data_IF_328473621147
#
_entry.id   IF_328473621147
#
_cell.length_a   1.000
_cell.length_b   1.000
_cell.length_c   1.000
_cell.angle_alpha   90.00
_cell.angle_beta   90.00
_cell.angle_gamma   90.00
#
_symmetry.space_group_name_H-M   'P 1'
#
loop_
_entity.id
_entity.type
_entity.pdbx_description
1 polymer ?
#
# COMPACT_ATOMS: atom_id res chain seq x y z
N UNK A 1 6.30 8.62 11.34
CA UNK A 1 7.77 8.63 10.49
C UNK A 1 8.94 9.64 10.93
N UNK A 2 9.95 9.71 10.86
CA UNK A 2 11.07 10.05 10.96
C UNK A 2 11.31 11.04 10.27
N UNK A 3 10.63 10.94 9.03
CA UNK A 3 11.07 12.24 8.02
C UNK A 3 10.02 13.36 8.14
N UNK A 4 9.57 14.42 7.80
CA UNK A 4 8.84 15.16 7.35
C UNK A 4 8.05 15.11 6.24
N UNK A 5 7.20 15.57 5.72
CA UNK A 5 6.15 15.13 4.59
C UNK A 5 6.57 16.52 3.99
N UNK A 6 7.28 15.94 2.94
CA UNK A 6 7.44 17.56 2.22
C UNK A 6 6.74 17.65 0.95
N UNK A 7 5.69 16.51 0.43
CA UNK A 7 4.69 16.73 -0.63
C UNK A 7 3.90 15.79 -0.57
N UNK A 8 2.20 15.70 -0.59
CA UNK A 8 1.53 15.11 -0.83
C UNK A 8 0.43 14.81 -2.41
N UNK A 9 0.22 13.73 -2.99
CA UNK A 9 -0.56 13.69 -3.84
C UNK A 9 -1.05 12.80 -4.54
N UNK A 10 -2.71 12.90 -4.55
CA UNK A 10 -3.35 11.56 -4.84
C UNK A 10 -3.83 11.10 -6.17
N UNK A 11 -4.19 10.54 -6.86
CA UNK A 11 -4.52 10.08 -7.71
C UNK A 11 -4.75 8.30 -8.45
N UNK A 12 -5.45 8.33 -9.39
CA UNK A 12 -6.28 6.97 -9.36
C UNK A 12 -5.01 6.31 -10.02
N UNK A 13 -5.27 5.08 -9.61
CA UNK A 13 -4.35 3.94 -10.45
C UNK A 13 -4.90 3.19 -11.24
N UNK A 14 -3.99 3.06 -12.56
CA UNK A 14 -5.04 1.64 -13.93
C UNK A 14 -4.55 0.66 -12.99
N UNK A 15 -5.79 -0.44 -13.59
CA UNK A 15 -5.94 -1.60 -13.10
C UNK A 15 -4.25 -2.52 -13.73
N UNK A 16 -3.36 -2.15 -14.76
CA UNK A 16 -1.76 -2.50 -15.05
C UNK A 16 -1.40 -1.99 -13.23
N UNK A 17 -1.69 -1.91 -12.49
CA UNK A 17 -0.69 -0.41 -11.23
C UNK A 17 0.36 0.14 -11.64
N UNK A 18 0.07 0.94 -12.79
CA UNK A 18 0.79 2.27 -13.24
C UNK A 18 -0.64 3.43 -13.17
N UNK A 19 0.64 4.48 -12.02
CA UNK A 19 -0.35 5.96 -11.82
C UNK A 19 0.70 7.13 -12.26
N UNK A 20 0.40 8.32 -12.47
CA UNK A 20 0.89 9.64 -12.16
C UNK A 20 0.64 10.32 -11.05
N UNK A 21 1.34 11.29 -10.56
CA UNK A 21 1.35 11.91 -9.16
C UNK A 21 1.61 13.36 -9.50
N UNK A 22 1.19 14.36 -9.66
CA UNK A 22 1.63 15.56 -9.54
C UNK A 22 2.11 16.49 -7.84
N UNK A 23 3.14 16.31 -7.95
CA UNK A 23 4.33 17.41 -6.56
C UNK A 23 4.14 18.40 -6.57
N UNK A 24 4.05 19.65 -6.22
CA UNK A 24 3.68 20.79 -6.33
C UNK A 24 4.91 21.27 -5.64
N UNK A 25 5.72 20.51 -4.60
CA UNK A 25 6.31 21.17 -3.88
C UNK A 25 7.75 20.61 -4.08
N UNK A 26 7.90 19.99 -4.23
CA UNK A 26 8.97 18.99 -4.38
C UNK A 26 10.07 19.54 -5.79
N UNK A 27 11.41 19.12 -5.13
CA UNK A 27 12.41 20.03 -5.73
C UNK A 27 13.31 18.73 -6.90
N UNK A 28 13.69 19.29 -7.92
CA UNK A 28 14.50 18.45 -8.87
C UNK A 28 16.23 18.50 -7.74
N UNK A 29 16.67 17.18 -7.72
CA UNK A 29 18.06 16.76 -6.83
C UNK A 29 17.84 16.59 -5.38
N UNK A 30 16.82 16.85 -4.75
CA UNK A 30 16.67 16.77 -3.21
C UNK A 30 16.04 15.42 -3.27
N UNK A 31 17.18 14.51 -2.44
CA UNK A 31 16.86 13.27 -2.21
C UNK A 31 14.48 12.60 -1.27
N UNK A 32 14.11 12.08 -2.06
CA UNK A 32 12.97 11.87 -1.35
C UNK A 32 12.40 10.59 -0.92
N UNK A 33 12.14 10.23 0.34
CA UNK A 33 11.74 8.60 0.00
C UNK A 33 10.18 8.80 -0.65
N UNK A 34 9.91 7.77 -1.20
CA UNK A 34 8.36 8.28 -1.66
C UNK A 34 7.74 6.75 -0.60
N UNK A 35 6.33 7.16 -0.37
CA UNK A 35 5.77 6.41 0.21
C UNK A 35 4.18 6.62 -0.24
N UNK A 36 3.68 5.34 -0.44
CA UNK A 36 2.76 4.69 -0.84
C UNK A 36 1.64 4.43 0.19
N UNK A 37 0.57 5.21 0.68
CA UNK A 37 -0.99 4.62 1.09
C UNK A 37 -1.77 4.25 0.70
N UNK A 38 -2.88 3.55 1.06
CA UNK A 38 -3.89 3.24 0.38
C UNK A 38 -5.08 2.97 1.44
N UNK A 39 -6.06 2.93 0.99
CA UNK A 39 -7.13 2.82 1.91
C UNK A 39 -7.04 1.71 2.82
N UNK A 40 -6.64 0.18 2.56
CA UNK A 40 -6.49 -0.98 3.15
C UNK A 40 -5.78 -0.96 3.44
N UNK A 41 -4.37 -0.45 2.78
CA UNK A 41 -2.86 -1.63 2.25
C UNK A 41 -1.57 -0.90 3.79
N UNK A 42 -1.05 -1.51 4.03
CA UNK A 42 0.34 -1.28 4.66
C UNK A 42 0.87 -0.47 4.27
N UNK A 43 1.35 0.66 5.10
CA UNK A 43 2.21 1.79 4.25
C UNK A 43 3.42 1.37 3.81
N UNK A 44 3.95 1.60 2.68
CA UNK A 44 4.98 1.04 2.07
C UNK A 44 6.07 1.74 1.28
N UNK A 45 7.33 1.75 1.97
CA UNK A 45 8.48 3.23 1.20
C UNK A 45 9.19 2.74 0.08
N UNK A 46 9.64 3.02 -0.80
CA UNK A 46 10.81 3.04 -0.99
C UNK A 46 11.80 3.01 -0.88
N UNK A 47 12.78 1.62 -0.89
CA UNK A 47 13.89 1.24 -0.29
C UNK A 47 14.94 1.94 -0.08
N UNK A 48 15.12 3.39 -0.90
CA UNK A 48 16.00 4.45 -1.09
C UNK A 48 15.40 5.58 -1.28
N UNK A 49 16.10 6.82 -1.27
CA UNK A 49 15.50 7.86 -1.39
C UNK A 49 15.52 8.36 -3.08
N UNK A 50 14.94 9.21 -3.73
CA UNK A 50 14.56 9.25 -5.10
C UNK A 50 14.86 10.58 -5.34
N UNK A 51 14.83 11.14 -6.29
CA UNK A 51 14.98 12.61 -7.06
C UNK A 51 14.65 12.89 -8.15
N UNK A 52 13.93 13.99 -8.18
CA UNK A 52 13.58 14.27 -9.63
C UNK A 52 14.63 14.67 -10.12
N UNK A 53 14.56 14.53 -11.80
CA UNK A 53 15.31 14.85 -12.86
C UNK A 53 14.49 15.98 -14.06
N UNK A 54 14.98 17.18 -14.00
CA UNK A 54 13.79 17.83 -14.95
C UNK A 54 12.40 17.65 -14.61
N UNK A 55 11.83 18.04 -13.44
CA UNK A 55 10.35 17.76 -13.30
C UNK A 55 10.09 16.49 -13.45
N UNK A 56 10.68 15.17 -13.10
CA UNK A 56 10.15 14.24 -13.19
C UNK A 56 10.98 12.91 -12.93
N UNK A 57 10.49 12.12 -12.03
CA UNK A 57 10.53 10.79 -11.28
C UNK A 57 9.52 9.67 -11.54
N UNK A 58 10.54 8.69 -11.55
CA UNK A 58 9.94 7.21 -11.95
C UNK A 58 10.72 6.69 -11.08
N UNK A 59 9.23 5.30 -10.65
CA UNK A 59 9.73 4.60 -9.33
C UNK A 59 8.88 3.01 -9.53
N UNK A 60 9.24 1.80 -10.05
CA UNK A 60 8.93 1.01 -9.97
C UNK A 60 8.76 -0.13 -8.78
N UNK A 61 7.86 -0.26 -7.94
CA UNK A 61 7.74 -0.77 -7.00
C UNK A 61 7.15 -2.47 -6.73
N UNK A 62 7.02 -2.49 -8.40
CA UNK A 62 6.36 -4.57 -8.55
C UNK A 62 7.38 -4.99 -9.20
N UNK A 63 8.35 -4.86 -9.43
CA UNK A 63 9.64 -5.46 -10.00
C UNK A 63 10.40 -6.42 -9.25
N UNK A 64 10.31 -5.57 -8.42
CA UNK A 64 11.42 -6.44 -7.05
C UNK A 64 11.19 -6.23 -5.81
N UNK A 65 11.46 -7.26 -5.00
CA UNK A 65 10.86 -7.19 -3.46
C UNK A 65 11.52 -6.20 -3.03
N UNK A 66 12.88 -6.21 -3.74
CA UNK A 66 13.71 -5.11 -3.10
C UNK A 66 13.30 -3.53 -3.05
N UNK A 67 12.86 -3.33 -3.69
CA UNK A 67 11.90 -1.93 -4.10
C UNK A 67 11.47 -1.19 -3.00
N UNK A 68 10.70 -2.05 -1.96
CA UNK A 68 10.16 -1.46 -1.39
C UNK A 68 11.37 -1.78 0.33
N UNK A 69 11.55 -0.61 0.78
CA UNK A 69 12.21 -0.56 2.63
C UNK A 69 11.64 -1.39 3.16
N UNK A 70 12.74 -2.19 3.73
CA UNK A 70 12.50 -3.44 4.52
C UNK A 70 12.54 -4.97 3.25
N UNK A 71 12.29 -4.78 2.16
CA UNK A 71 11.51 -5.52 1.18
C UNK A 71 10.34 -6.08 1.69
N UNK A 72 9.58 -5.17 2.34
CA UNK A 72 8.10 -4.95 2.64
C UNK A 72 6.89 -5.47 1.71
N UNK A 73 7.22 -6.15 1.06
CA UNK A 73 6.27 -6.36 -0.25
C UNK A 73 6.14 -8.15 -0.25
N UNK A 74 4.53 -8.30 -1.13
CA UNK A 74 3.92 -9.88 -1.54
C UNK A 74 4.41 -9.97 -2.76
N UNK A 75 4.61 -11.66 -3.03
CA UNK A 75 5.05 -11.45 -4.42
C UNK A 75 3.37 -11.89 -5.33
N UNK A 76 2.80 -11.41 -5.95
CA UNK A 76 1.47 -11.14 -6.40
C UNK A 76 1.49 -12.35 -8.25
N UNK A 77 2.84 -12.11 -8.69
CA UNK A 77 2.94 -12.66 -10.09
C UNK A 77 3.90 -14.11 -10.30
N UNK A 78 3.91 -14.93 -10.74
CA UNK A 78 5.45 -15.81 -10.81
C UNK A 78 5.77 -15.23 -11.95
N UNK A 79 4.67 -15.13 -13.01
CA UNK A 79 5.55 -15.36 -14.67
C UNK A 79 4.45 -13.81 -15.26
N UNK A 80 4.88 -13.22 -15.26
CA UNK A 80 6.12 -12.23 -15.29
C UNK A 80 6.32 -11.92 -13.85
N UNK A 81 7.19 -12.26 -13.11
CA UNK A 81 7.40 -12.20 -11.48
C UNK A 81 6.76 -10.46 -11.73
N UNK A 82 5.95 -10.34 -10.27
CA UNK A 82 5.50 -9.29 -9.56
C UNK A 82 5.23 -9.05 -8.14
N UNK A 83 5.79 -8.08 -7.70
CA UNK A 83 5.39 -7.96 -6.35
C UNK A 83 3.94 -6.41 -6.08
N UNK A 84 3.72 -7.07 -5.13
CA UNK A 84 2.41 -5.84 -4.66
C UNK A 84 2.90 -5.76 -3.18
N UNK A 85 1.93 -4.37 -2.34
CA UNK A 85 1.94 -3.94 -1.00
C UNK A 85 1.50 -4.76 -0.46
N UNK A 86 1.11 -5.61 0.53
CA UNK A 86 0.32 -6.24 1.83
C UNK A 86 -0.93 -5.02 1.68
N UNK A 87 -2.00 -5.96 1.58
CA UNK A 87 -3.68 -5.32 2.13
C UNK A 87 -3.98 -5.68 3.70
N UNK A 88 -4.95 -4.99 4.31
CA UNK A 88 -5.15 -6.00 5.60
C UNK A 88 -5.04 -4.89 7.12
N UNK A 89 -4.42 -3.73 6.52
CA UNK A 89 -4.47 -2.44 7.49
C UNK A 89 -5.91 -1.59 7.42
N UNK A 90 -6.72 -1.86 7.66
CA UNK A 90 -7.87 -0.86 7.14
C UNK A 90 -8.33 0.16 8.27
N UNK A 91 -7.55 -0.21 9.63
CA UNK A 91 -7.48 1.08 10.30
C UNK A 91 -6.77 2.14 10.25
N UNK A 92 -5.53 1.72 9.91
CA UNK A 92 -4.16 2.42 9.40
C UNK A 92 -3.36 3.09 10.43
N UNK A 93 -3.34 1.98 11.16
CA UNK A 93 -2.31 2.19 12.21
C UNK A 93 -0.79 1.33 12.21
N UNK A 94 -0.60 1.00 10.79
CA UNK A 94 0.72 0.57 10.39
C UNK A 94 0.59 -1.02 10.36
N UNK A 95 -0.11 -1.94 11.32
CA UNK A 95 0.10 -2.75 11.78
C UNK A 95 -0.89 -4.00 10.68
N UNK A 96 -0.63 -5.09 10.32
CA UNK A 96 -2.26 -6.11 9.84
C UNK A 96 -2.60 -6.97 11.48
N UNK A 97 -3.64 -6.60 11.95
CA UNK A 97 -3.88 -7.21 13.22
C UNK A 97 -5.39 -7.73 13.67
N UNK A 98 -5.74 -8.00 14.73
CA UNK A 98 -7.20 -8.92 15.19
C UNK A 98 -8.27 -7.40 15.03
N UNK A 99 -7.48 -5.98 15.23
CA UNK A 99 -8.54 -5.19 15.21
C UNK A 99 -8.56 -4.78 14.02
N UNK A 100 -8.15 -5.36 13.12
CA UNK A 100 -8.20 -4.81 11.50
C UNK A 100 -9.44 -5.95 11.18
N UNK A 101 -9.22 -7.35 11.59
CA UNK A 101 -10.04 -8.30 11.51
C UNK A 101 -11.24 -7.79 11.96
N UNK A 102 -11.48 -7.46 13.36
CA UNK A 102 -13.00 -7.36 14.09
C UNK A 102 -13.75 -5.70 13.20
N UNK A 103 -12.78 -4.83 12.38
CA UNK A 103 -13.80 -4.14 11.58
C UNK A 103 -13.93 -4.87 10.27
N UNK A 104 -13.22 -5.24 9.59
CA UNK A 104 -13.75 -5.97 8.56
C UNK A 104 -15.29 -7.45 8.64
N UNK A 105 -15.02 -8.32 10.31
CA UNK A 105 -15.98 -8.46 10.43
C UNK A 105 -17.51 -8.32 10.74
N UNK A 106 -17.18 -6.88 11.18
CA UNK A 106 -18.14 -6.13 11.68
C UNK A 106 -19.38 -5.88 10.31
N UNK A 107 -18.28 -5.27 9.39
CA UNK A 107 -18.60 -4.92 7.86
C UNK A 107 -19.71 -5.87 7.55
N UNK A 108 -18.65 -7.26 7.16
CA UNK A 108 -19.22 -8.30 6.73
C UNK A 108 -20.21 -9.03 7.77
N UNK A 109 -20.88 -8.83 8.67
CA UNK A 109 -21.82 -9.28 9.26
C UNK A 109 -22.86 -8.20 8.97
N UNK A 110 -22.86 -7.08 9.11
CA UNK A 110 -23.17 -5.86 8.59
C UNK A 110 -23.97 -5.73 6.73
N UNK A 111 -23.72 -6.18 6.18
CA UNK A 111 -23.40 -6.74 4.81
C UNK A 111 -23.15 -5.30 4.51
N UNK A 112 -22.02 -4.83 4.20
CA UNK A 112 -21.44 -3.49 3.46
C UNK A 112 -21.17 -4.26 2.14
N UNK A 113 -21.76 -2.75 1.32
CA UNK A 113 -20.70 -3.47 0.21
C UNK A 113 -20.43 -1.39 -0.24
N UNK A 114 -19.27 -1.43 -1.38
CA UNK A 114 -18.82 -0.67 -2.25
C UNK A 114 -17.65 -0.39 -1.93
N UNK A 115 -16.95 0.90 -2.28
CA UNK A 115 -16.06 1.07 -2.23
C UNK A 115 -15.50 1.29 -1.04
N UNK A 116 -15.20 0.51 0.34
CA UNK A 116 -14.94 0.76 1.62
C UNK A 116 -13.36 0.32 2.41
N UNK A 117 -13.13 0.63 3.50
CA UNK A 117 -11.77 0.12 3.39
C UNK A 117 -11.48 -1.17 3.88
N UNK A 118 -12.83 -2.07 4.20
CA UNK A 118 -12.62 -3.41 4.51
C UNK A 118 -12.77 -4.21 3.49
N UNK A 119 -13.44 -3.44 2.32
CA UNK A 119 -13.20 -4.34 0.55
C UNK A 119 -11.81 -4.78 0.65
N UNK A 120 -10.91 -5.38 0.62
CA UNK A 120 -9.64 -5.80 0.52
C UNK A 120 -9.52 -6.32 -0.93
N UNK A 121 -10.34 -7.28 -1.33
CA UNK A 121 -10.24 -7.46 -3.20
C UNK A 121 -10.63 -7.02 -4.05
N UNK A 122 -11.59 -5.79 -3.70
CA UNK A 122 -11.92 -4.59 -4.67
C UNK A 122 -13.25 -5.24 -5.20
N UNK A 123 -13.75 -6.61 -4.49
CA UNK A 123 -15.20 -7.19 -5.23
C UNK A 123 -16.62 -6.46 -4.99
N UNK A 124 -16.19 -4.94 -4.48
CA UNK A 124 -17.63 -4.09 -3.63
C UNK A 124 -18.54 -5.11 -2.62
N UNK A 125 -17.71 -6.05 -2.07
CA UNK A 125 -18.57 -6.66 -1.02
C UNK A 125 -17.68 -7.16 -0.02
N UNK A 126 -18.08 -6.90 1.60
CA UNK A 126 -17.68 -7.16 2.54
C UNK A 126 -17.75 -8.51 3.16
N UNK A 127 -16.83 -9.55 2.46
CA UNK A 127 -17.23 -11.12 3.40
C UNK A 127 -16.02 -11.69 3.77
N UNK A 128 -16.34 -13.42 4.14
CA UNK A 128 -15.21 -13.88 4.33
C UNK A 128 -13.96 -13.90 3.49
N UNK A 129 -14.00 -13.30 2.22
CA UNK A 129 -12.70 -13.23 1.23
C UNK A 129 -11.69 -12.26 1.43
N UNK A 130 -12.41 -11.11 1.95
CA UNK A 130 -11.63 -9.83 2.60
C UNK A 130 -11.11 -10.18 4.07
N UNK A 131 -11.83 -10.76 5.04
CA UNK A 131 -11.06 -11.24 6.37
C UNK A 131 -10.24 -12.43 6.16
N UNK A 132 -9.77 -13.17 5.01
CA UNK A 132 -8.92 -14.27 4.95
C UNK A 132 -7.65 -13.76 4.30
N UNK A 133 -8.00 -12.36 3.68
CA UNK A 133 -6.77 -11.50 3.15
C UNK A 133 -5.98 -10.99 4.32
N UNK A 134 -6.70 -10.58 5.25
CA UNK A 134 -6.08 -10.01 6.83
C UNK A 134 -5.92 -10.94 7.40
N UNK A 135 -6.00 -11.85 8.04
CA UNK A 135 -5.81 -12.65 9.08
C UNK A 135 -4.61 -13.64 8.26
N UNK A 136 -4.43 -14.09 6.92
CA UNK A 136 -2.82 -14.60 6.60
C UNK A 136 -2.08 -13.66 6.97
N UNK A 137 -2.06 -12.23 6.58
CA UNK A 137 -1.32 -11.18 6.57
C UNK A 137 -1.03 -10.90 8.32
N UNK A 138 -1.69 -10.84 9.21
CA UNK A 138 -1.96 -11.42 10.23
C UNK A 138 -1.36 -11.91 11.01
N UNK A 139 -1.40 -13.04 10.53
CA UNK A 139 -0.61 -14.40 11.14
C UNK A 139 0.74 -14.52 10.93
N UNK A 140 0.92 -14.04 9.74
CA UNK A 140 2.76 -13.34 9.27
C UNK A 140 2.93 -12.15 9.65
N UNK A 141 2.37 -11.62 10.66
CA UNK A 141 2.59 -10.51 11.54
C UNK A 141 3.51 -9.42 10.35
N UNK A 142 2.49 -8.95 9.54
CA UNK A 142 2.56 -8.10 8.41
C UNK A 142 2.42 -6.71 8.95
N UNK A 143 3.64 -5.60 8.89
CA UNK A 143 3.84 -4.46 9.18
C UNK A 143 4.32 -3.72 8.46
N UNK A 144 3.87 -1.78 8.42
CA UNK A 144 5.03 -1.16 8.28
C UNK A 144 5.89 -0.81 8.28
N UNK A 145 7.19 -1.27 6.96
CA UNK A 145 8.73 -0.50 8.01
C UNK A 145 9.39 -0.37 7.25
N UNK A 146 9.32 1.22 8.24
CA UNK A 146 9.75 2.41 8.19
C UNK A 146 11.95 2.56 7.54
N UNK A 147 12.11 3.65 7.10
CA UNK A 147 13.52 4.16 6.72
C UNK A 147 13.87 4.87 7.99
#
# INVERSE_FOLDING_TARGET
SPYAVADTAKAFMNANGTGTFLFENASDSVPYYLHISHRNSVETWSSSAQSFTSGVMSYDFTNSILQAFGSSMIQINSSPLKFGIYGGDVNQDLTVDLTDLSLIDNDANNFIFGYVSTDLNGDEAVDISDAAIADNNAFNFVSAVLP
#
